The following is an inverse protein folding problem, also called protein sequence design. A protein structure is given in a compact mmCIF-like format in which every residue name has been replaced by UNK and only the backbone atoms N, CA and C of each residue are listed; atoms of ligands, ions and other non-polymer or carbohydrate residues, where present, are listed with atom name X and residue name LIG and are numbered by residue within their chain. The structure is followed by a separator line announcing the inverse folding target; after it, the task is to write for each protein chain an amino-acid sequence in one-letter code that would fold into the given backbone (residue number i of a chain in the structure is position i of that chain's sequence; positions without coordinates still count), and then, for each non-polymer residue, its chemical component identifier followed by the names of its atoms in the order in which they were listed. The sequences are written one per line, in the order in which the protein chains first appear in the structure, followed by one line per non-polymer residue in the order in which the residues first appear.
data_IF_016346933121
#
_entry.id   IF_016346933121
#
_cell.length_a   1.000
_cell.length_b   1.000
_cell.length_c   1.000
_cell.angle_alpha   90.00
_cell.angle_beta   90.00
_cell.angle_gamma   90.00
#
_symmetry.space_group_name_H-M   'P 1'
#
loop_
_entity.id
_entity.type
_entity.pdbx_description
1 polymer ?
#
# COMPACT_ATOMS: atom_id res chain seq x y z
N UNK A 1 -38.20 -36.22 1.05
CA UNK A 1 -36.79 -36.19 1.12
C UNK A 1 -35.83 -35.50 0.12
N UNK A 2 -36.45 -35.82 -1.08
CA UNK A 2 -35.63 -35.00 -2.22
C UNK A 2 -35.99 -33.17 -1.97
N UNK A 3 -36.76 -32.71 -1.38
CA UNK A 3 -37.14 -31.21 -1.47
C UNK A 3 -36.14 -31.10 -0.25
N UNK A 4 -35.97 -31.78 0.61
CA UNK A 4 -35.26 -31.40 1.87
C UNK A 4 -33.93 -30.94 2.02
N UNK A 5 -32.99 -32.04 0.49
CA UNK A 5 -31.88 -32.45 -0.20
C UNK A 5 -31.90 -31.20 -0.78
N UNK A 6 -32.38 -30.75 -1.57
CA UNK A 6 -32.49 -29.27 -2.49
C UNK A 6 -32.22 -28.20 -1.44
N UNK A 7 -32.90 -28.07 -0.50
CA UNK A 7 -32.85 -26.82 0.63
C UNK A 7 -31.59 -27.00 1.11
N UNK A 8 -30.88 -28.15 1.14
CA UNK A 8 -29.91 -27.77 2.52
C UNK A 8 -28.41 -28.02 1.02
N UNK A 9 -28.55 -28.11 0.17
CA UNK A 9 -27.53 -27.34 -0.99
C UNK A 9 -27.74 -26.27 -1.48
N UNK A 10 -29.13 -25.34 -1.16
CA UNK A 10 -28.96 -24.03 -1.82
C UNK A 10 -28.65 -23.33 -0.43
N UNK A 11 -29.00 -23.77 0.98
CA UNK A 11 -28.12 -23.19 2.62
C UNK A 11 -27.13 -23.05 2.11
N UNK A 12 -26.17 -24.38 1.83
CA UNK A 12 -24.85 -24.58 1.80
C UNK A 12 -24.37 -23.71 0.57
N UNK A 13 -24.73 -23.53 -0.54
CA UNK A 13 -24.26 -22.64 -1.71
C UNK A 13 -24.23 -20.87 -1.15
N UNK A 14 -25.18 -20.76 -0.69
CA UNK A 14 -25.40 -19.32 0.43
C UNK A 14 -24.55 -19.35 1.20
N UNK A 15 -24.29 -19.93 1.91
CA UNK A 15 -23.30 -19.62 3.42
C UNK A 15 -21.98 -19.88 2.39
N UNK A 16 -21.85 -20.81 1.36
CA UNK A 16 -19.74 -20.46 0.63
C UNK A 16 -19.75 -19.20 -0.08
N UNK A 17 -21.31 -18.50 -0.27
CA UNK A 17 -20.95 -17.05 -1.45
C UNK A 17 -20.78 -16.10 -0.45
N UNK A 18 -21.88 -15.93 1.11
CA UNK A 18 -21.26 -15.10 2.06
C UNK A 18 -19.50 -14.99 2.29
N UNK A 19 -19.08 -16.41 2.41
CA UNK A 19 -17.80 -16.48 3.38
C UNK A 19 -16.86 -15.59 2.42
N UNK A 20 -16.62 -15.71 0.41
CA UNK A 20 -16.08 -15.22 -0.55
C UNK A 20 -16.55 -13.61 0.04
N UNK A 21 -17.80 -13.01 0.29
CA UNK A 21 -17.80 -11.50 0.42
C UNK A 21 -16.79 -11.15 1.32
N UNK A 22 -17.26 -12.16 2.77
CA UNK A 22 -16.57 -11.22 3.52
C UNK A 22 -14.60 -11.43 3.58
N UNK A 23 -14.74 -12.67 3.10
CA UNK A 23 -13.00 -13.01 2.93
C UNK A 23 -12.32 -12.11 1.86
N UNK A 24 -12.96 -11.21 1.41
CA UNK A 24 -12.55 -10.09 0.82
C UNK A 24 -12.04 -8.80 1.33
N UNK A 25 -11.19 -9.22 2.94
CA UNK A 25 -10.54 -8.59 3.51
C UNK A 25 -9.48 -8.01 2.38
N UNK A 26 -9.53 -7.48 1.04
CA UNK A 26 -8.64 -6.67 0.31
C UNK A 26 -9.60 -5.59 -0.24
N UNK A 27 -9.74 -4.87 1.05
CA UNK A 27 -9.74 -3.34 0.93
C UNK A 27 -8.59 -2.64 0.38
N UNK A 28 -8.49 -2.18 -0.81
CA UNK A 28 -7.29 -1.10 -0.87
C UNK A 28 -7.17 -0.26 0.23
N UNK A 29 -6.81 -0.99 1.55
CA UNK A 29 -5.92 -0.27 1.92
C UNK A 29 -4.78 0.56 1.67
N UNK A 30 -5.37 2.30 2.33
CA UNK A 30 -4.44 3.36 1.51
C UNK A 30 -2.58 2.65 1.72
N UNK A 31 -1.91 1.78 0.80
CA UNK A 31 -0.57 1.44 1.21
C UNK A 31 -0.03 2.22 2.14
N UNK A 32 -0.18 2.44 3.56
CA UNK A 32 0.48 2.98 4.57
C UNK A 32 2.16 2.12 4.46
N UNK A 33 2.61 2.67 2.89
CA UNK A 33 3.99 2.14 2.96
C UNK A 33 4.56 2.09 4.07
N UNK A 34 5.08 1.04 4.83
CA UNK A 34 6.03 1.45 6.00
C UNK A 34 6.97 1.49 5.92
N UNK A 35 7.34 2.89 5.72
CA UNK A 35 8.37 3.70 5.49
C UNK A 35 9.47 2.40 5.51
N UNK A 36 10.14 1.60 4.95
CA UNK A 36 11.16 1.19 5.22
C UNK A 36 11.76 1.57 6.35
N UNK A 37 11.97 1.28 7.21
CA UNK A 37 12.97 1.93 8.00
C UNK A 37 14.82 1.57 7.09
N UNK A 38 15.71 3.09 7.21
CA UNK A 38 16.53 2.99 6.63
C UNK A 38 17.49 2.16 7.37
N UNK A 39 18.26 1.08 6.56
CA UNK A 39 19.39 0.45 6.59
C UNK A 39 20.40 1.63 7.90
N UNK A 40 21.03 1.31 8.51
CA UNK A 40 22.64 2.19 9.40
C UNK A 40 23.26 2.77 8.00
N UNK A 41 23.41 1.90 6.48
CA UNK A 41 24.04 2.24 5.47
C UNK A 41 23.51 3.59 5.33
N UNK A 42 22.29 4.04 5.34
CA UNK A 42 21.45 5.68 4.35
C UNK A 42 22.12 6.40 5.60
N UNK A 43 23.11 6.27 6.50
CA UNK A 43 23.96 7.25 7.77
C UNK A 43 24.81 7.74 6.89
N UNK A 44 25.62 7.09 5.66
CA UNK A 44 26.56 7.49 4.36
C UNK A 44 26.15 7.65 3.41
N UNK A 45 24.78 7.88 2.86
CA UNK A 45 24.11 8.22 1.89
C UNK A 45 24.22 9.77 2.07
N UNK A 46 25.23 11.09 1.51
CA UNK A 46 24.69 11.77 1.42
C UNK A 46 23.31 12.39 0.95
N UNK A 47 22.74 11.65 0.49
CA UNK A 47 21.26 11.58 -0.36
C UNK A 47 19.63 11.64 0.37
N UNK A 48 19.27 12.70 0.74
CA UNK A 48 18.28 12.76 1.44
C UNK A 48 16.77 12.03 0.74
N UNK A 49 16.07 10.94 1.41
CA UNK A 49 14.98 10.22 0.93
C UNK A 49 13.71 11.37 1.09
N UNK A 50 12.66 10.90 0.32
CA UNK A 50 11.38 11.76 -0.68
C UNK A 50 10.98 12.74 1.31
N UNK A 51 10.43 13.24 1.01
CA UNK A 51 9.94 14.13 2.55
C UNK A 51 10.84 14.68 3.29
N UNK A 52 11.99 14.44 3.53
CA UNK A 52 13.37 14.86 4.00
C UNK A 52 13.36 16.50 3.17
N UNK A 53 13.79 17.55 4.46
CA UNK A 53 13.88 18.88 4.10
C UNK A 53 14.94 18.93 3.04
N UNK A 54 14.94 19.81 2.46
CA UNK A 54 16.27 20.36 0.98
C UNK A 54 16.02 21.24 0.65
N UNK A 55 17.68 22.10 0.19
CA UNK A 55 17.86 23.19 -0.28
C UNK A 55 18.23 23.08 -1.25
N UNK A 56 19.08 21.97 -2.18
CA UNK A 56 19.05 22.10 -3.76
C UNK A 56 18.62 20.81 -4.40
N UNK A 57 18.42 20.33 -5.36
CA UNK A 57 17.80 19.30 -6.21
C UNK A 57 18.57 18.12 -5.55
N UNK A 58 20.02 18.08 -5.73
CA UNK A 58 21.39 17.08 -5.76
C UNK A 58 21.09 16.66 -4.40
N UNK A 59 20.52 17.44 -2.90
CA UNK A 59 20.42 16.73 -1.87
C UNK A 59 19.71 15.84 -1.82
N UNK A 60 18.36 15.42 -3.21
CA UNK A 60 17.84 14.60 -3.22
C UNK A 60 17.69 13.30 -3.71
N UNK A 61 17.71 12.39 -3.35
CA UNK A 61 17.47 10.98 -4.17
C UNK A 61 16.94 10.78 -5.10
N UNK A 62 16.34 11.66 -5.19
CA UNK A 62 14.98 11.80 -6.79
C UNK A 62 15.30 12.91 -7.23
N UNK A 63 16.68 13.78 -6.98
CA UNK A 63 16.96 14.90 -7.98
C UNK A 63 16.19 16.08 -8.16
N UNK A 64 15.03 16.29 -7.14
CA UNK A 64 14.10 16.97 -6.41
C UNK A 64 13.48 17.65 -5.53
N UNK A 65 13.78 18.96 -5.33
CA UNK A 65 13.25 19.52 -4.19
C UNK A 65 12.51 19.96 -4.68
N UNK A 66 11.35 20.42 -3.76
CA UNK A 66 10.34 21.15 -4.02
C UNK A 66 9.89 21.95 -2.67
N UNK A 67 9.61 22.76 -2.20
CA UNK A 67 8.97 23.64 -1.04
C UNK A 67 10.10 23.46 -0.29
N UNK A 68 11.24 22.96 -0.09
CA UNK A 68 12.14 22.62 1.17
C UNK A 68 12.05 21.41 0.86
N UNK A 69 11.13 20.57 0.03
CA UNK A 69 10.93 18.81 0.62
C UNK A 69 11.71 18.26 -0.77
N UNK A 70 12.05 17.19 -0.44
CA UNK A 70 11.83 16.11 -1.83
C UNK A 70 11.09 15.44 -1.72
N UNK A 71 10.68 15.45 -3.26
CA UNK A 71 9.68 15.04 -3.79
C UNK A 71 10.12 13.74 -4.92
N UNK A 72 8.70 12.66 -5.01
CA UNK A 72 9.18 11.68 -6.28
C UNK A 72 9.53 12.58 -7.47
N UNK A 73 10.00 12.11 -8.16
CA UNK A 73 9.66 12.31 -9.98
C UNK A 73 8.23 11.96 -11.07
N UNK A 74 8.05 11.11 -10.09
CA UNK A 74 6.35 10.80 -10.55
C UNK A 74 5.22 11.49 -9.99
N UNK A 75 5.61 12.09 -9.07
CA UNK A 75 4.34 13.13 -8.61
C UNK A 75 4.37 14.71 -9.04
N UNK A 76 4.91 14.61 -10.57
CA UNK A 76 5.33 15.62 -11.19
C UNK A 76 4.15 15.80 -12.52
N UNK A 77 3.42 14.40 -12.39
CA UNK A 77 1.88 14.48 -13.61
C UNK A 77 1.23 14.46 -12.69
#
# INVERSE_FOLDING_TARGET
MQCLKAMAVFLLCSLLLSQTHCASLRQPQPQLTRQRRMTPFWRGVTLRPVGASCRDNSECITMLCRKNRCFLKTAHE
#
